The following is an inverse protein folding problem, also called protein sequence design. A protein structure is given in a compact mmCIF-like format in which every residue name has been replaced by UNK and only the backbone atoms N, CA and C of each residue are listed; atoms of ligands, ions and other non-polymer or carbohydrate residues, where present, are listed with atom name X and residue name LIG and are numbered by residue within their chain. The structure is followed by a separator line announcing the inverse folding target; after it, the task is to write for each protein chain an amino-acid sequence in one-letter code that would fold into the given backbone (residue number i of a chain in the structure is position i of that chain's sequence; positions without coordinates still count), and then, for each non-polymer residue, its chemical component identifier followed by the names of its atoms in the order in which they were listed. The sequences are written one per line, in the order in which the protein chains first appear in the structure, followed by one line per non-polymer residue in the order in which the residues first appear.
data_IF_113250489772
#
_entry.id   IF_113250489772
#
_cell.length_a   1.000
_cell.length_b   1.000
_cell.length_c   1.000
_cell.angle_alpha   90.00
_cell.angle_beta   90.00
_cell.angle_gamma   90.00
#
_symmetry.space_group_name_H-M   'P 1'
#
loop_
_entity.id
_entity.type
_entity.pdbx_description
1 polymer ?
#
# COMPACT_ATOMS: atom_id res chain seq x y z
N UNK A 1 -1.65 -63.38 -54.88
CA UNK A 1 -0.55 -63.67 -53.67
C UNK A 1 0.82 -63.05 -53.70
N UNK A 2 1.86 -62.81 -54.26
CA UNK A 2 2.94 -62.12 -53.99
C UNK A 2 2.50 -60.64 -53.88
N UNK A 3 1.73 -59.88 -54.84
CA UNK A 3 1.68 -58.30 -55.16
C UNK A 3 0.58 -58.09 -54.10
N UNK A 4 -0.21 -59.19 -53.33
CA UNK A 4 -0.80 -58.42 -52.12
C UNK A 4 -0.04 -58.23 -51.30
N UNK A 5 0.57 -59.32 -50.54
CA UNK A 5 1.60 -59.12 -49.75
C UNK A 5 2.73 -58.21 -49.73
N UNK A 6 3.76 -57.72 -50.82
CA UNK A 6 3.94 -56.58 -51.43
C UNK A 6 3.19 -55.15 -50.66
N UNK A 7 1.83 -54.97 -51.15
CA UNK A 7 0.68 -53.80 -51.11
C UNK A 7 0.81 -53.81 -49.53
N UNK A 8 0.61 -54.92 -48.80
CA UNK A 8 0.37 -54.76 -47.26
C UNK A 8 1.47 -54.53 -46.50
N UNK A 9 2.47 -54.55 -47.01
CA UNK A 9 3.64 -54.48 -46.33
C UNK A 9 4.41 -53.01 -46.15
N UNK A 10 4.45 -52.88 -47.68
CA UNK A 10 4.17 -51.10 -47.71
C UNK A 10 3.44 -50.36 -46.98
N UNK A 11 1.95 -50.74 -46.73
CA UNK A 11 0.88 -49.87 -46.12
C UNK A 11 1.35 -50.37 -44.72
N UNK A 12 1.54 -50.79 -44.09
CA UNK A 12 2.37 -51.42 -42.26
C UNK A 12 3.64 -50.22 -42.25
N UNK A 13 4.90 -50.42 -42.87
CA UNK A 13 6.04 -50.14 -43.60
C UNK A 13 5.69 -48.30 -43.11
N UNK A 14 4.85 -48.05 -44.02
CA UNK A 14 4.69 -46.67 -44.21
C UNK A 14 3.90 -46.28 -42.90
N UNK A 15 2.83 -46.32 -42.46
CA UNK A 15 2.38 -46.31 -41.30
C UNK A 15 3.22 -46.71 -40.01
N UNK A 16 4.06 -47.55 -39.45
CA UNK A 16 5.40 -47.67 -38.91
C UNK A 16 6.14 -46.18 -38.76
N UNK A 17 6.94 -45.70 -40.07
CA UNK A 17 7.47 -44.92 -40.40
C UNK A 17 6.33 -43.54 -39.85
N UNK A 18 5.33 -42.90 -40.32
CA UNK A 18 4.24 -42.06 -39.64
C UNK A 18 4.23 -41.91 -38.27
N UNK A 19 4.40 -42.79 -37.40
CA UNK A 19 3.65 -43.50 -36.43
C UNK A 19 5.33 -43.05 -35.33
N UNK A 20 6.80 -43.47 -35.78
CA UNK A 20 8.02 -43.11 -35.59
C UNK A 20 8.15 -41.71 -35.50
N UNK A 21 7.96 -40.80 -36.66
CA UNK A 21 7.72 -39.35 -36.99
C UNK A 21 7.25 -38.69 -35.71
N UNK A 22 5.66 -39.28 -35.14
CA UNK A 22 5.07 -38.17 -34.86
C UNK A 22 5.35 -38.34 -33.37
N UNK A 23 5.72 -39.98 -32.35
CA UNK A 23 6.44 -39.90 -31.56
C UNK A 23 7.74 -39.56 -30.93
N UNK A 24 8.53 -39.22 -32.16
CA UNK A 24 10.28 -38.36 -31.88
C UNK A 24 9.34 -36.87 -32.00
N UNK A 25 8.42 -36.47 -33.05
CA UNK A 25 8.33 -34.84 -32.68
C UNK A 25 7.77 -34.90 -31.27
N UNK A 26 6.68 -35.33 -30.43
CA UNK A 26 5.69 -35.44 -29.08
C UNK A 26 7.18 -35.60 -28.62
N UNK A 27 8.35 -35.87 -28.35
CA UNK A 27 9.16 -36.40 -27.61
C UNK A 27 10.44 -34.86 -27.33
N UNK A 28 10.21 -34.69 -28.82
CA UNK A 28 11.24 -33.56 -28.78
C UNK A 28 10.46 -32.12 -28.18
N UNK A 29 8.92 -32.16 -28.35
CA UNK A 29 8.66 -31.12 -27.56
C UNK A 29 8.52 -31.59 -26.11
N UNK A 30 8.65 -32.50 -25.96
CA UNK A 30 8.36 -32.48 -23.99
C UNK A 30 10.16 -32.17 -23.75
N UNK A 31 10.72 -32.99 -24.25
CA UNK A 31 12.15 -31.84 -24.07
C UNK A 31 12.60 -31.05 -23.96
N UNK A 32 11.87 -30.27 -24.83
CA UNK A 32 12.32 -28.71 -25.16
C UNK A 32 11.57 -28.16 -24.07
N UNK A 33 10.21 -28.33 -23.82
CA UNK A 33 9.58 -27.95 -22.68
C UNK A 33 10.54 -28.60 -21.15
N UNK A 34 10.96 -29.16 -20.88
CA UNK A 34 12.01 -29.93 -19.82
C UNK A 34 13.09 -28.58 -19.71
N UNK A 35 13.42 -28.70 -21.06
CA UNK A 35 15.09 -27.41 -21.15
C UNK A 35 14.70 -25.85 -20.71
N UNK A 36 13.55 -25.75 -21.21
CA UNK A 36 12.72 -24.31 -20.79
C UNK A 36 12.34 -24.02 -19.35
N UNK A 37 11.99 -25.29 -19.27
CA UNK A 37 11.91 -25.10 -17.53
C UNK A 37 13.01 -25.24 -16.76
N UNK A 38 13.83 -25.57 -17.11
CA UNK A 38 15.47 -26.19 -16.07
C UNK A 38 16.35 -24.35 -16.77
N UNK A 39 15.96 -24.15 -17.55
CA UNK A 39 16.75 -23.06 -17.98
C UNK A 39 16.18 -21.52 -16.96
N UNK A 40 14.88 -21.40 -16.82
CA UNK A 40 14.51 -20.64 -16.22
C UNK A 40 14.63 -21.19 -14.43
N UNK A 41 14.21 -22.07 -13.88
CA UNK A 41 14.79 -22.69 -12.71
C UNK A 41 16.98 -22.28 -12.54
N UNK A 42 17.28 -22.65 -13.55
CA UNK A 42 19.07 -22.35 -13.58
C UNK A 42 18.83 -20.60 -12.99
N UNK A 43 18.27 -19.88 -14.15
CA UNK A 43 18.61 -18.32 -14.09
C UNK A 43 17.96 -17.91 -12.66
N UNK A 44 16.70 -18.36 -12.14
CA UNK A 44 16.32 -18.21 -10.66
C UNK A 44 17.30 -18.32 -9.86
N UNK A 45 17.94 -19.38 -9.53
CA UNK A 45 18.71 -20.14 -9.03
C UNK A 45 20.33 -18.83 -9.02
N UNK A 46 20.86 -18.65 -10.08
CA UNK A 46 21.56 -18.02 -10.48
C UNK A 46 21.37 -16.56 -9.55
N UNK A 47 20.16 -16.31 -9.70
CA UNK A 47 20.01 -14.85 -9.64
C UNK A 47 19.83 -14.62 -7.70
N UNK A 48 19.55 -15.56 -6.97
CA UNK A 48 19.25 -16.07 -5.88
C UNK A 48 21.15 -16.44 -5.54
N UNK A 49 21.83 -16.52 -5.93
CA UNK A 49 23.05 -16.67 -5.89
C UNK A 49 24.04 -15.08 -5.90
N UNK A 50 23.32 -14.64 -6.57
CA UNK A 50 23.85 -13.33 -6.84
C UNK A 50 23.92 -12.40 -5.50
N UNK A 51 22.19 -12.73 -5.38
CA UNK A 51 21.58 -11.63 -4.53
C UNK A 51 22.08 -12.24 -3.17
N UNK A 52 23.02 -13.33 -2.68
CA UNK A 52 23.40 -13.45 -1.43
C UNK A 52 25.08 -13.10 -1.33
N UNK A 53 25.93 -12.82 -2.68
CA UNK A 53 26.90 -11.81 -2.76
C UNK A 53 26.44 -10.31 -2.96
N UNK A 54 25.10 -9.72 -2.77
CA UNK A 54 25.23 -8.41 -2.68
C UNK A 54 25.14 -7.84 -4.22
N UNK A 55 24.95 -8.82 -5.26
CA UNK A 55 24.61 -8.19 -6.74
C UNK A 55 23.67 -7.95 -7.12
N UNK A 56 22.65 -6.93 -6.74
CA UNK A 56 21.42 -6.84 -7.12
C UNK A 56 20.80 -6.41 -8.56
N UNK A 57 21.91 -6.18 -8.93
CA UNK A 57 21.68 -5.62 -10.67
C UNK A 57 22.11 -6.72 -11.15
N UNK A 58 23.08 -7.67 -11.28
CA UNK A 58 22.69 -8.75 -11.69
C UNK A 58 22.05 -10.14 -11.56
N UNK A 59 21.33 -9.25 -10.30
CA UNK A 59 19.99 -11.03 -9.75
C UNK A 59 19.27 -10.40 -10.75
N UNK A 60 18.87 -9.02 -10.90
CA UNK A 60 17.51 -8.40 -11.45
C UNK A 60 17.32 -8.37 -13.15
N UNK A 61 18.97 -8.73 -13.50
CA UNK A 61 19.34 -9.11 -14.78
C UNK A 61 18.55 -10.26 -15.00
N UNK A 62 19.30 -11.42 -13.79
CA UNK A 62 18.92 -13.01 -13.99
C UNK A 62 17.02 -12.70 -14.08
N UNK A 63 16.88 -12.63 -13.67
CA UNK A 63 14.84 -12.91 -13.26
C UNK A 63 14.54 -12.19 -13.75
N UNK A 64 15.06 -10.45 -14.76
CA UNK A 64 13.96 -10.37 -15.91
C UNK A 64 14.52 -11.48 -17.41
N UNK A 65 15.47 -11.64 -17.61
CA UNK A 65 15.65 -13.25 -18.28
C UNK A 65 14.75 -14.16 -18.31
N UNK A 66 14.59 -14.61 -17.04
CA UNK A 66 13.88 -15.98 -16.26
C UNK A 66 12.66 -15.50 -16.96
N UNK A 67 12.09 -14.21 -16.53
CA UNK A 67 10.70 -13.65 -17.04
C UNK A 67 10.26 -13.96 -18.06
N UNK A 68 11.43 -13.46 -18.71
CA UNK A 68 11.37 -13.32 -20.67
C UNK A 68 11.28 -14.77 -21.06
N UNK A 69 11.66 -15.47 -20.82
CA UNK A 69 11.66 -16.91 -20.93
C UNK A 69 10.52 -17.96 -20.81
N UNK A 70 9.91 -17.50 -19.42
CA UNK A 70 8.71 -17.83 -18.98
C UNK A 70 7.25 -17.23 -19.81
N UNK A 71 7.71 -16.43 -20.71
CA UNK A 71 6.25 -16.06 -21.91
C UNK A 71 6.29 -17.05 -23.27
N UNK A 72 7.29 -17.93 -23.24
CA UNK A 72 7.84 -19.06 -24.14
C UNK A 72 7.39 -20.45 -23.72
N UNK A 73 6.74 -20.04 -22.42
CA UNK A 73 6.09 -21.55 -21.98
C UNK A 73 5.21 -22.06 -22.37
N UNK A 74 4.56 -23.57 -23.30
CA UNK A 74 3.39 -23.79 -23.04
C UNK A 74 2.65 -23.90 -22.19
N UNK A 75 1.47 -23.26 -22.34
CA UNK A 75 0.38 -23.52 -20.86
C UNK A 75 -0.68 -24.54 -21.95
N UNK A 76 -0.76 -25.11 -22.64
CA UNK A 76 -1.70 -26.33 -23.45
C UNK A 76 -2.75 -27.27 -22.53
N UNK A 77 -1.75 -28.24 -21.42
CA UNK A 77 -1.94 -28.90 -20.36
C UNK A 77 -2.58 -27.88 -19.15
N UNK A 78 -2.94 -28.98 -18.52
CA UNK A 78 -2.98 -29.01 -16.43
C UNK A 78 -1.99 -28.43 -16.02
N UNK A 79 -1.11 -29.49 -16.34
CA UNK A 79 0.39 -29.19 -15.62
C UNK A 79 1.69 -28.29 -16.60
N UNK A 80 1.38 -28.21 -17.23
CA UNK A 80 2.00 -27.15 -17.81
C UNK A 80 1.44 -25.54 -17.25
N UNK A 81 0.13 -25.45 -17.26
CA UNK A 81 -0.05 -24.27 -16.70
C UNK A 81 0.14 -24.40 -15.09
N UNK A 82 0.06 -24.91 -14.30
CA UNK A 82 0.75 -25.20 -12.84
C UNK A 82 1.91 -24.81 -12.81
N UNK A 83 2.73 -25.46 -13.76
CA UNK A 83 4.31 -25.31 -13.65
C UNK A 83 4.39 -23.66 -14.24
N UNK A 84 3.55 -23.00 -15.51
CA UNK A 84 4.16 -21.46 -15.43
C UNK A 84 3.61 -21.08 -14.09
N UNK A 85 2.26 -20.85 -13.94
CA UNK A 85 1.70 -20.87 -12.18
C UNK A 85 2.66 -20.70 -11.26
N UNK A 86 3.31 -21.57 -10.82
CA UNK A 86 4.44 -22.04 -10.06
C UNK A 86 5.50 -21.22 -10.31
N UNK A 87 6.06 -20.80 -11.59
CA UNK A 87 7.35 -20.13 -12.09
C UNK A 87 7.33 -18.85 -12.05
N UNK A 88 6.38 -18.52 -12.33
CA UNK A 88 5.65 -16.63 -12.52
C UNK A 88 5.63 -16.50 -11.31
N UNK A 89 4.94 -17.00 -9.93
CA UNK A 89 4.64 -16.49 -8.50
C UNK A 89 6.34 -16.26 -8.00
N UNK A 90 7.07 -17.38 -8.40
CA UNK A 90 8.93 -17.53 -7.93
C UNK A 90 9.16 -16.43 -8.27
N UNK A 91 9.06 -16.02 -9.36
CA UNK A 91 10.38 -15.13 -10.30
C UNK A 91 9.58 -13.17 -9.77
N UNK A 92 7.73 -13.30 -9.67
CA UNK A 92 7.76 -11.84 -9.33
C UNK A 92 8.20 -11.91 -8.09
N UNK A 93 7.47 -12.93 -7.26
CA UNK A 93 8.06 -12.41 -5.81
C UNK A 93 9.62 -12.64 -5.36
N UNK A 94 10.58 -13.19 -6.36
CA UNK A 94 11.87 -12.39 -6.25
C UNK A 94 11.94 -11.11 -6.55
N UNK A 95 11.18 -10.46 -7.78
CA UNK A 95 11.57 -9.09 -8.29
C UNK A 95 10.72 -8.20 -7.45
N UNK A 96 10.13 -8.70 -6.73
CA UNK A 96 9.43 -8.13 -5.70
C UNK A 96 10.26 -7.56 -4.47
N UNK A 97 10.88 -8.53 -3.80
CA UNK A 97 11.60 -8.66 -2.68
C UNK A 97 12.55 -7.71 -3.09
N UNK A 98 12.82 -8.27 -4.26
CA UNK A 98 14.60 -7.50 -5.24
C UNK A 98 14.10 -5.97 -4.52
N UNK A 99 13.08 -5.45 -5.26
CA UNK A 99 12.22 -3.94 -4.74
C UNK A 99 12.18 -3.38 -3.66
N UNK A 100 12.73 -4.14 -2.61
CA UNK A 100 11.84 -3.70 -1.43
C UNK A 100 10.26 -3.64 -1.33
N UNK A 101 9.74 -4.55 -2.19
CA UNK A 101 8.01 -3.89 -2.56
C UNK A 101 7.40 -5.37 -1.28
N UNK A 102 6.65 -4.99 -0.40
CA UNK A 102 5.87 -5.92 0.43
C UNK A 102 4.32 -5.75 -0.31
N UNK A 103 3.93 -6.37 -1.07
CA UNK A 103 2.48 -7.06 -1.08
C UNK A 103 1.78 -7.61 0.11
N UNK A 104 0.92 -6.31 0.30
CA UNK A 104 -0.19 -6.90 1.98
C UNK A 104 -1.78 -7.05 1.00
N UNK A 105 -2.24 -7.95 1.40
CA UNK A 105 -3.87 -8.26 1.37
C UNK A 105 -4.85 -7.57 3.16
N UNK A 106 -4.93 -6.22 2.02
CA UNK A 106 -6.00 -5.41 2.86
C UNK A 106 -6.86 -6.41 3.42
N UNK A 107 -7.02 -5.92 4.43
CA UNK A 107 -8.49 -6.49 5.51
C UNK A 107 -9.08 -5.40 5.85
N UNK A 108 -10.77 -5.27 5.66
CA UNK A 108 -11.88 -4.64 5.71
C UNK A 108 -11.69 -4.70 7.15
N UNK A 109 -11.60 -3.63 8.39
CA UNK A 109 -11.47 -3.02 9.59
C UNK A 109 -12.69 -3.09 9.87
N UNK A 110 -13.69 -1.79 9.38
CA UNK A 110 -14.94 -1.49 9.93
C UNK A 110 -15.38 -0.69 8.20
N UNK A 111 -16.80 -0.81 8.12
CA UNK A 111 -17.76 -0.33 7.17
C UNK A 111 -18.49 1.22 7.86
N UNK A 112 -17.96 2.19 7.95
CA UNK A 112 -18.41 3.30 8.41
C UNK A 112 -20.37 3.47 8.03
N UNK A 113 -20.65 3.12 6.91
CA UNK A 113 -21.91 2.97 6.38
C UNK A 113 -23.12 2.12 7.30
N UNK A 114 -22.26 1.03 7.94
CA UNK A 114 -22.86 -0.03 8.46
C UNK A 114 -23.57 0.59 9.78
N UNK A 115 -24.96 0.89 9.48
CA UNK A 115 -25.92 1.43 10.70
C UNK A 115 -25.91 3.29 10.97
N UNK A 116 -24.80 3.75 9.43
CA UNK A 116 -24.74 5.17 9.96
C UNK A 116 -25.13 5.55 8.24
N UNK A 117 -26.33 5.98 7.95
CA UNK A 117 -26.50 7.30 7.08
C UNK A 117 -25.83 8.77 6.77
N UNK A 118 -25.70 8.66 5.57
CA UNK A 118 -24.90 10.69 5.76
C UNK A 118 -23.55 10.45 6.37
N UNK A 119 -22.60 9.28 5.81
CA UNK A 119 -21.72 9.34 6.40
C UNK A 119 -20.60 10.23 5.25
N UNK A 120 -19.66 11.09 5.41
CA UNK A 120 -19.16 11.98 4.94
C UNK A 120 -17.39 12.72 5.36
N UNK A 121 -16.99 11.55 5.94
CA UNK A 121 -15.84 11.44 6.51
C UNK A 121 -14.56 11.65 5.13
N UNK A 122 -13.94 12.65 5.33
CA UNK A 122 -11.92 12.40 4.29
C UNK A 122 -11.29 12.54 4.68
N UNK A 123 -11.40 12.53 6.54
CA UNK A 123 -9.75 12.37 6.90
C UNK A 123 -9.83 11.50 8.14
N UNK A 124 -8.82 10.77 8.28
CA UNK A 124 -8.16 9.91 9.30
C UNK A 124 -7.18 10.18 9.84
N UNK A 125 -7.30 10.26 11.33
CA UNK A 125 -6.38 10.44 12.67
C UNK A 125 -6.14 8.56 13.56
N UNK A 126 -5.04 8.48 14.15
CA UNK A 126 -5.06 7.70 14.57
C UNK A 126 -4.47 7.80 16.36
N UNK A 127 -4.86 7.07 17.47
CA UNK A 127 -4.31 7.46 18.27
C UNK A 127 -4.19 6.13 18.77
N UNK A 128 -3.18 5.60 19.46
CA UNK A 128 -2.94 3.84 20.28
C UNK A 128 -3.60 3.02 18.91
N UNK A 129 -4.49 2.25 19.61
CA UNK A 129 -5.16 1.41 18.65
C UNK A 129 -6.19 1.82 17.94
N UNK A 130 -6.74 3.28 18.51
CA UNK A 130 -8.38 4.00 17.83
C UNK A 130 -8.10 4.65 16.51
N UNK A 131 -8.49 4.31 15.38
CA UNK A 131 -8.82 5.22 14.21
C UNK A 131 -9.92 5.59 14.15
N UNK A 132 -9.91 7.23 14.12
CA UNK A 132 -11.11 8.18 14.10
C UNK A 132 -10.81 8.78 12.99
N UNK A 133 -12.13 8.65 11.93
CA UNK A 133 -12.55 9.18 10.65
C UNK A 133 -13.37 10.29 11.06
N UNK A 134 -13.27 10.92 9.97
CA UNK A 134 -13.92 12.48 10.51
C UNK A 134 -13.67 13.51 8.64
N UNK A 135 -14.74 14.88 9.18
CA UNK A 135 -14.15 15.41 8.06
C UNK A 135 -15.16 17.29 7.94
N UNK A 136 -15.07 17.86 7.65
CA UNK A 136 -15.54 18.92 7.73
C UNK A 136 -17.30 18.85 6.85
N UNK A 137 -17.08 17.96 6.56
CA UNK A 137 -18.77 17.84 6.40
C UNK A 137 -19.62 16.90 6.56
N UNK A 138 -19.11 15.89 7.93
CA UNK A 138 -19.88 15.44 9.04
C UNK A 138 -19.33 15.63 9.91
N UNK A 139 -20.29 16.28 11.27
CA UNK A 139 -20.30 16.32 12.66
C UNK A 139 -19.91 15.69 13.57
N UNK A 140 -19.54 14.40 12.98
CA UNK A 140 -19.51 13.01 13.84
C UNK A 140 -18.04 12.18 13.65
N UNK A 141 -17.45 12.34 14.85
CA UNK A 141 -16.26 10.94 14.82
C UNK A 141 -16.92 9.79 14.83
N UNK A 142 -15.84 9.12 13.85
CA UNK A 142 -16.04 7.54 13.98
C UNK A 142 -14.66 7.05 14.22
N UNK A 143 -15.14 6.48 15.60
CA UNK A 143 -13.68 5.75 16.25
C UNK A 143 -13.49 4.38 16.31
N UNK A 144 -12.99 3.63 15.51
CA UNK A 144 -12.97 2.22 15.30
C UNK A 144 -11.58 1.56 15.91
N UNK A 145 -12.04 0.64 16.73
CA UNK A 145 -10.83 -0.07 17.59
C UNK A 145 -10.22 -0.98 16.59
N UNK A 146 -8.77 -1.27 16.47
CA UNK A 146 -7.82 -1.84 15.70
C UNK A 146 -8.10 -3.57 15.96
N UNK A 147 -8.07 -3.73 16.56
CA UNK A 147 -7.97 -5.12 17.27
C UNK A 147 -9.35 -5.90 17.67
N UNK A 148 -10.61 -4.88 18.23
CA UNK A 148 -11.93 -5.70 18.81
C UNK A 148 -12.92 -5.39 17.39
N UNK A 149 -12.39 -4.23 16.10
CA UNK A 149 -13.40 -3.67 15.15
C UNK A 149 -14.59 -3.14 15.56
N UNK A 150 -14.98 -2.80 16.72
CA UNK A 150 -15.48 -1.93 17.17
C UNK A 150 -15.78 -0.62 17.00
N UNK A 151 -16.98 -0.16 16.39
CA UNK A 151 -17.12 1.12 15.83
C UNK A 151 -18.14 1.89 17.28
N UNK A 152 -17.38 3.02 17.51
CA UNK A 152 -18.15 4.07 18.23
C UNK A 152 -18.31 5.09 17.47
N UNK A 153 -19.55 5.98 17.81
CA UNK A 153 -19.87 7.50 16.98
C UNK A 153 -20.08 8.09 17.91
N UNK A 154 -19.36 9.43 17.49
CA UNK A 154 -19.90 10.78 18.62
C UNK A 154 -19.97 11.99 17.89
N UNK A 155 -21.41 12.23 17.54
CA UNK A 155 -21.67 13.94 17.97
C UNK A 155 -20.71 14.76 18.30
N UNK A 156 -20.55 15.21 17.19
CA UNK A 156 -19.74 16.67 17.78
C UNK A 156 -20.58 18.12 16.82
N UNK A 157 -22.19 18.15 17.08
CA UNK A 157 -22.97 19.34 16.72
C UNK A 157 -22.87 20.60 17.06
N UNK A 158 -22.27 20.82 18.35
CA UNK A 158 -22.20 21.45 18.99
C UNK A 158 -20.64 22.68 18.72
N UNK A 159 -20.37 21.78 18.07
CA UNK A 159 -18.27 22.06 17.86
C UNK A 159 -18.56 22.72 16.31
N UNK A 160 -17.51 23.59 15.90
CA UNK A 160 -17.42 23.81 14.45
C UNK A 160 -16.72 22.75 13.96
N UNK A 161 -16.93 22.78 12.40
CA UNK A 161 -16.85 21.77 11.40
C UNK A 161 -15.12 21.37 11.49
N UNK A 162 -14.84 19.94 11.68
CA UNK A 162 -12.82 19.45 11.82
C UNK A 162 -12.50 19.79 10.37
N UNK A 163 -11.36 20.07 10.17
CA UNK A 163 -10.74 20.55 9.07
C UNK A 163 -9.48 19.78 9.03
N UNK A 164 -8.77 19.69 9.88
CA UNK A 164 -7.57 18.54 10.19
C UNK A 164 -7.35 18.46 11.68
N UNK A 165 -6.81 17.38 12.02
CA UNK A 165 -6.52 16.87 12.87
C UNK A 165 -5.00 15.86 12.74
N UNK A 166 -4.41 15.62 14.41
CA UNK A 166 -2.89 14.89 14.50
C UNK A 166 -2.36 14.45 15.68
N UNK A 167 -2.13 13.27 15.30
CA UNK A 167 -1.62 12.57 16.94
C UNK A 167 0.15 12.74 16.82
N UNK A 168 0.35 13.57 18.19
CA UNK A 168 1.91 13.39 18.04
C UNK A 168 2.68 11.88 18.32
N UNK A 169 3.77 12.07 18.21
CA UNK A 169 4.38 10.40 18.54
C UNK A 169 3.98 9.58 19.66
N UNK A 170 3.97 10.79 20.87
CA UNK A 170 3.60 10.22 22.22
C UNK A 170 2.36 9.78 21.88
N UNK A 171 1.69 10.09 21.28
CA UNK A 171 0.35 9.05 21.27
C UNK A 171 -0.62 9.67 22.49
N UNK A 172 -0.37 11.08 23.42
CA UNK A 172 -0.97 11.13 24.41
C UNK A 172 -1.92 12.08 24.01
N UNK A 173 -2.20 13.02 23.27
CA UNK A 173 -3.51 13.80 22.62
C UNK A 173 -3.69 13.62 21.38
N UNK A 174 -5.05 14.27 20.94
CA UNK A 174 -5.26 14.23 19.55
C UNK A 174 -5.75 15.72 19.85
N UNK A 175 -4.70 16.42 18.73
CA UNK A 175 -5.32 17.54 17.98
C UNK A 175 -5.98 18.12 17.07
N UNK A 176 -7.08 18.66 17.04
CA UNK A 176 -7.94 19.11 16.01
C UNK A 176 -8.45 20.75 15.56
N UNK A 177 -8.02 21.03 14.35
CA UNK A 177 -8.29 22.47 14.08
C UNK A 177 -9.44 22.49 13.43
N UNK A 178 -10.31 22.65 13.47
CA UNK A 178 -11.73 23.37 13.24
C UNK A 178 -12.24 24.38 12.09
N UNK A 179 -13.08 24.86 11.70
CA UNK A 179 -13.36 26.45 10.67
C UNK A 179 -13.13 27.29 11.86
N UNK A 180 -12.73 28.16 11.16
CA UNK A 180 -12.47 29.91 11.91
C UNK A 180 -11.17 29.42 12.61
N UNK A 181 -10.25 28.69 12.47
CA UNK A 181 -9.23 28.26 13.52
C UNK A 181 -9.22 28.10 14.77
N UNK A 182 -10.33 27.00 15.12
CA UNK A 182 -10.73 26.94 16.67
C UNK A 182 -10.14 25.86 16.81
N UNK A 183 -9.58 25.36 17.93
CA UNK A 183 -8.66 24.11 18.68
C UNK A 183 -9.44 23.44 19.11
N UNK A 184 -9.07 22.27 19.10
CA UNK A 184 -10.05 20.81 19.47
C UNK A 184 -9.08 19.87 20.27
N UNK A 185 -9.36 19.41 21.57
CA UNK A 185 -8.39 18.22 21.99
C UNK A 185 -9.32 17.46 22.19
N UNK A 186 -8.85 16.27 22.04
CA UNK A 186 -9.55 15.06 21.81
C UNK A 186 -8.57 14.51 23.36
N UNK A 187 -9.27 13.79 24.18
CA UNK A 187 -9.07 13.22 25.44
C UNK A 187 -9.26 11.69 25.21
N UNK A 188 -8.14 10.81 25.25
CA UNK A 188 -8.42 9.51 24.54
C UNK A 188 -8.80 8.67 25.79
N UNK A 189 -8.70 9.02 27.10
CA UNK A 189 -9.38 8.20 28.68
C UNK A 189 -11.15 8.48 28.77
N UNK A 190 -11.32 9.82 28.53
CA UNK A 190 -12.64 10.27 28.58
C UNK A 190 -13.09 10.42 27.15
N UNK A 191 -12.70 9.84 26.20
CA UNK A 191 -13.23 10.77 24.75
C UNK A 191 -14.06 11.85 24.40
N UNK A 192 -13.42 12.77 24.94
CA UNK A 192 -14.40 14.20 25.50
C UNK A 192 -13.92 15.26 23.96
N UNK A 193 -14.28 15.35 23.35
CA UNK A 193 -13.74 16.32 22.32
C UNK A 193 -14.42 18.19 22.82
N UNK A 194 -13.33 19.11 23.46
CA UNK A 194 -13.25 19.79 24.34
C UNK A 194 -12.30 21.16 23.39
N UNK A 195 -13.15 22.50 23.23
CA UNK A 195 -12.73 23.24 22.66
C UNK A 195 -11.64 24.15 23.42
N UNK A 196 -9.82 24.52 22.86
CA UNK A 196 -8.97 24.81 23.86
C UNK A 196 -8.87 26.48 23.19
N UNK A 197 -8.28 27.09 23.81
CA UNK A 197 -7.89 28.16 23.33
C UNK A 197 -6.79 28.34 22.98
N UNK A 198 -6.83 29.07 21.71
CA UNK A 198 -5.68 29.56 20.84
C UNK A 198 -5.51 31.26 20.62
N UNK A 199 -4.49 31.61 20.20
CA UNK A 199 -4.34 33.23 19.28
C UNK A 199 -3.28 32.83 18.12
N UNK A 200 -3.74 33.80 17.57
CA UNK A 200 -2.71 33.91 16.16
C UNK A 200 -1.89 35.56 16.21
N UNK A 201 -0.78 35.57 15.75
CA UNK A 201 -0.27 37.06 15.10
C UNK A 201 -1.09 38.21 14.56
N UNK A 202 -1.86 37.37 13.72
CA UNK A 202 -2.76 38.01 12.67
C UNK A 202 -4.07 37.49 12.86
N UNK A 203 -5.40 38.97 12.67
CA UNK A 203 -6.81 38.78 12.68
C UNK A 203 -7.25 37.97 11.21
N UNK A 204 -6.53 37.36 10.37
CA UNK A 204 -6.44 36.82 9.17
C UNK A 204 -5.70 35.74 9.13
N UNK A 205 -5.26 35.25 10.07
CA UNK A 205 -4.58 33.71 10.13
C UNK A 205 -5.86 32.89 9.27
N UNK A 206 -4.84 31.97 8.19
CA UNK A 206 -5.10 30.55 8.03
C UNK A 206 -4.75 29.32 8.18
N UNK A 207 -5.35 28.92 9.29
CA UNK A 207 -3.70 28.01 9.79
C UNK A 207 -5.00 26.14 9.60
N UNK A 208 -3.60 25.09 9.37
CA UNK A 208 -3.94 24.23 9.29
C UNK A 208 -3.08 23.51 9.60
N UNK A 209 -3.13 21.77 9.32
CA UNK A 209 -2.12 21.21 9.65
C UNK A 209 -1.75 20.59 11.06
N UNK A 210 -2.04 20.93 12.34
CA UNK A 210 -1.88 20.32 13.56
C UNK A 210 -0.27 19.71 13.43
N UNK A 211 0.56 20.06 14.06
CA UNK A 211 1.68 19.15 14.51
C UNK A 211 2.14 19.24 16.14
N UNK A 212 1.87 18.21 16.66
CA UNK A 212 2.25 18.84 18.15
C UNK A 212 3.63 18.19 18.41
N UNK A 213 4.98 18.77 18.95
CA UNK A 213 6.37 18.56 18.86
C UNK A 213 7.27 18.90 20.41
N UNK A 214 7.46 18.50 21.06
CA UNK A 214 7.89 18.98 22.31
C UNK A 214 7.03 20.09 23.30
N UNK A 215 6.15 19.38 23.08
CA UNK A 215 4.92 20.13 24.16
C UNK A 215 4.38 21.64 23.45
N UNK A 216 4.84 21.98 22.30
CA UNK A 216 4.53 22.98 20.93
C UNK A 216 3.32 22.50 20.12
N UNK A 217 2.21 23.21 19.78
CA UNK A 217 1.69 23.07 18.44
C UNK A 217 2.27 23.82 17.79
N UNK A 218 2.57 23.24 16.45
CA UNK A 218 3.03 23.99 15.00
C UNK A 218 1.74 23.60 13.91
N UNK A 219 1.30 25.03 13.69
CA UNK A 219 0.15 25.19 12.70
C UNK A 219 1.07 26.17 11.28
N UNK A 220 0.35 25.52 10.23
CA UNK A 220 1.10 25.49 8.85
C UNK A 220 0.01 27.13 8.93
N UNK A 221 0.17 28.69 8.58
CA UNK A 221 -0.70 29.48 8.55
C UNK A 221 -0.12 29.65 6.76
N UNK A 222 -1.29 29.17 5.88
CA UNK A 222 -1.22 29.43 4.63
C UNK A 222 -1.58 31.01 4.25
N UNK A 223 -2.11 31.89 5.22
CA UNK A 223 -2.10 33.77 4.72
C UNK A 223 -0.44 34.23 4.93
N UNK A 224 0.27 33.80 5.44
CA UNK A 224 1.47 34.28 5.95
C UNK A 224 2.60 33.34 5.42
N UNK A 225 2.10 32.63 4.61
CA UNK A 225 2.88 31.47 4.72
C UNK A 225 4.13 31.19 5.35
N UNK A 226 3.89 30.82 6.66
CA UNK A 226 4.67 30.73 7.55
C UNK A 226 3.82 29.00 8.44
N UNK A 227 5.41 28.77 9.55
CA UNK A 227 4.55 27.56 10.46
C UNK A 227 4.72 28.57 11.73
N UNK A 228 3.69 28.95 12.45
CA UNK A 228 3.48 29.40 13.33
C UNK A 228 3.86 28.18 14.42
N UNK A 229 4.54 28.14 15.65
CA UNK A 229 4.90 27.81 17.15
C UNK A 229 4.17 28.15 18.01
N UNK A 230 2.96 27.49 18.60
CA UNK A 230 2.95 27.67 19.47
C UNK A 230 2.99 26.94 20.95
N UNK A 231 3.52 27.85 22.03
CA UNK A 231 3.79 27.31 23.23
C UNK A 231 2.65 27.04 24.35
N UNK A 232 2.19 25.57 25.52
CA UNK A 232 1.77 25.43 26.00
C UNK A 232 1.01 26.78 27.38
N UNK A 233 -0.22 26.54 26.98
CA UNK A 233 -0.28 27.59 28.48
C UNK A 233 -1.44 26.63 29.24
N UNK A 234 -1.68 27.48 30.39
CA UNK A 234 -2.62 26.43 31.22
C UNK A 234 -4.03 26.10 30.77
N UNK A 235 -4.56 27.56 29.72
CA UNK A 235 -6.02 26.90 29.32
C UNK A 235 -5.86 26.64 27.80
N UNK A 236 -4.65 26.77 27.27
CA UNK A 236 -4.90 25.96 25.77
C UNK A 236 -3.25 26.64 24.94
N UNK A 237 -3.12 27.25 24.57
CA UNK A 237 -1.99 27.51 23.44
C UNK A 237 -1.88 29.16 23.23
N UNK A 238 -0.47 29.67 23.60
CA UNK A 238 -0.06 30.95 23.62
C UNK A 238 -0.71 31.88 22.06
N UNK A 239 -0.16 32.68 21.57
CA UNK A 239 -0.10 33.41 20.25
C UNK A 239 0.35 32.82 19.21
N UNK A 240 1.51 32.51 19.42
CA UNK A 240 1.81 31.86 18.12
C UNK A 240 3.54 32.44 17.97
N UNK A 241 4.62 31.94 17.70
CA UNK A 241 5.68 32.83 16.99
C UNK A 241 5.94 32.02 15.47
N UNK A 242 6.49 32.71 14.53
CA UNK A 242 6.59 32.83 13.42
C UNK A 242 8.01 31.43 13.71
N UNK A 243 7.96 30.35 12.64
CA UNK A 243 9.22 29.75 12.92
C UNK A 243 10.22 29.42 11.80
N UNK A 244 9.67 29.81 10.57
CA UNK A 244 10.58 30.08 9.44
C UNK A 244 11.82 31.25 9.34
N UNK A 245 12.75 30.92 9.16
CA UNK A 245 13.40 32.12 8.90
C UNK A 245 13.42 32.28 7.73
N UNK A 246 13.51 33.94 7.36
CA UNK A 246 13.29 34.80 6.21
C UNK A 246 14.27 34.25 5.18
N UNK A 247 14.73 33.51 5.30
CA UNK A 247 15.96 32.94 4.38
C UNK A 247 15.39 31.43 3.10
N UNK A 248 14.56 31.44 4.74
CA UNK A 248 13.63 29.80 3.85
C UNK A 248 12.48 29.88 3.17
N UNK A 249 12.74 29.51 1.53
CA UNK A 249 12.03 29.44 0.32
C UNK A 249 11.21 28.72 0.59
N UNK A 250 10.09 28.23 1.17
CA UNK A 250 9.16 27.56 1.21
C UNK A 250 7.87 27.83 0.99
N UNK A 251 6.80 27.30 0.16
CA UNK A 251 5.48 27.37 -0.38
C UNK A 251 4.71 26.62 0.16
N UNK A 252 4.28 27.23 1.22
CA UNK A 252 2.92 26.06 2.10
C UNK A 252 1.84 26.57 2.31
N UNK A 253 1.30 27.38 0.73
CA UNK A 253 -0.40 27.76 0.69
C UNK A 253 -1.16 26.64 -0.21
#
# INVERSE_FOLDING_TARGET
LLLLGVVSLTIIFSGSILFLRAQAYATQQHVAYQELVMAIENKQAAADARRIYNDESGSFALLKEAEQMLTQLPQKSSGEKETYERLYTLIDTALLDLRNITVVQPTLLADLNTNNEGVHTTKLVRIDDALIAFGPDDNRLYVVDKDTHALSVQSHDSLAKLISGNTPKENDVLVFIGQNNELYIYNKDTTALSKTSISFPSEHANVSAPFVYNLRLYLVDKATNQILRHSKTQNGYDKGTPWLDESVTVDLS
#
